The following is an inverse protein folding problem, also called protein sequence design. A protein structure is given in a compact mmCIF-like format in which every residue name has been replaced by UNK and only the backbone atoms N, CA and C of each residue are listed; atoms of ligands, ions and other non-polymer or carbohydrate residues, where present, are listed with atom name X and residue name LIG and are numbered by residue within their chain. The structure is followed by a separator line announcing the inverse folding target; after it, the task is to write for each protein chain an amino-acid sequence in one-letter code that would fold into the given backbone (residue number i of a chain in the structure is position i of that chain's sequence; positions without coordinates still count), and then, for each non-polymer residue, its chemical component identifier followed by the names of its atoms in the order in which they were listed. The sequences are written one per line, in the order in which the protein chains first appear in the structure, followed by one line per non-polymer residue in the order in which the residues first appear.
data_IF_223809006693
#
_entry.id   IF_223809006693
#
_cell.length_a   1.000
_cell.length_b   1.000
_cell.length_c   1.000
_cell.angle_alpha   90.00
_cell.angle_beta   90.00
_cell.angle_gamma   90.00
#
_symmetry.space_group_name_H-M   'P 1'
#
loop_
_entity.id
_entity.type
_entity.pdbx_description
1 polymer ?
#
# COMPACT_ATOMS: atom_id res chain seq x y z
N UNK A 1 -17.75 0.87 4.02
CA UNK A 1 -16.68 1.09 3.76
C UNK A 1 -15.86 1.78 4.74
N UNK A 2 -15.20 1.12 5.10
CA UNK A 2 -13.77 1.48 6.25
C UNK A 2 -12.95 2.47 4.80
N UNK A 3 -12.28 3.27 4.53
CA UNK A 3 -11.74 4.40 3.72
C UNK A 3 -10.29 4.22 4.69
N UNK A 4 -9.55 3.62 3.75
CA UNK A 4 -8.45 3.59 4.45
C UNK A 4 -7.41 5.33 3.35
N UNK A 5 -7.80 6.23 4.17
CA UNK A 5 -7.55 7.61 3.56
C UNK A 5 -5.73 7.52 4.00
N UNK A 6 -5.32 6.99 4.43
CA UNK A 6 -3.51 7.28 4.84
C UNK A 6 -2.75 6.28 3.48
N UNK A 7 -3.40 5.18 3.80
CA UNK A 7 -3.13 4.36 2.62
C UNK A 7 -3.51 4.52 1.06
N UNK A 8 -4.46 4.94 1.00
CA UNK A 8 -5.45 5.41 -0.27
C UNK A 8 -4.39 6.73 -0.65
N UNK A 9 -4.12 7.54 0.28
CA UNK A 9 -3.30 9.08 -0.41
C UNK A 9 -2.00 8.85 0.01
N UNK A 10 -1.31 7.54 0.27
CA UNK A 10 0.13 7.19 0.12
C UNK A 10 0.29 6.80 -1.34
N UNK A 11 -0.75 6.13 -2.05
CA UNK A 11 -0.45 5.55 -3.11
C UNK A 11 -0.60 6.17 -4.35
N UNK A 12 -2.10 7.02 -4.26
CA UNK A 12 -2.08 8.22 -5.01
C UNK A 12 -1.23 9.34 -4.95
N UNK A 13 -0.49 9.35 -3.85
CA UNK A 13 0.68 10.44 -3.86
C UNK A 13 2.06 9.93 -4.93
N UNK A 14 2.40 8.70 -4.98
CA UNK A 14 3.03 8.02 -5.23
C UNK A 14 2.90 7.38 -6.82
N UNK A 15 2.13 6.61 -6.99
CA UNK A 15 1.34 5.60 -7.90
C UNK A 15 0.16 6.00 -8.81
N UNK A 16 -0.19 7.54 -8.69
CA UNK A 16 -0.95 8.37 -9.87
C UNK A 16 -0.59 7.88 -10.93
N UNK A 17 -2.02 7.69 -12.24
CA UNK A 17 -1.75 7.31 -13.27
C UNK A 17 -1.31 8.60 -14.18
N UNK A 18 -1.42 10.14 -13.32
CA UNK A 18 -1.26 10.95 -13.81
C UNK A 18 0.23 11.31 -13.25
N UNK A 19 1.14 11.21 -12.94
CA UNK A 19 2.22 11.47 -12.53
C UNK A 19 3.30 10.79 -13.84
N UNK A 20 3.29 9.26 -13.78
CA UNK A 20 3.93 8.22 -14.50
C UNK A 20 5.19 8.51 -14.15
N UNK A 21 5.12 7.92 -12.59
CA UNK A 21 6.46 7.88 -12.37
C UNK A 21 7.35 6.18 -13.29
N UNK A 22 8.40 6.18 -13.09
CA UNK A 22 9.24 4.85 -13.39
C UNK A 22 9.32 3.76 -12.25
N UNK A 23 9.06 2.80 -12.72
CA UNK A 23 8.83 1.91 -11.18
C UNK A 23 9.68 2.03 -9.90
N UNK A 24 11.26 2.16 -10.54
CA UNK A 24 12.15 2.11 -9.50
C UNK A 24 11.93 3.85 -8.51
N UNK A 25 11.19 4.75 -9.32
CA UNK A 25 11.38 5.59 -8.43
C UNK A 25 10.31 6.18 -7.56
N UNK A 26 8.93 5.08 -8.43
CA UNK A 26 8.00 4.80 -7.15
C UNK A 26 8.01 4.32 -5.75
N UNK A 27 8.96 3.32 -6.11
CA UNK A 27 10.01 2.27 -4.88
C UNK A 27 10.28 3.71 -3.76
N UNK A 28 11.68 4.26 -4.50
CA UNK A 28 12.32 4.94 -3.64
C UNK A 28 11.55 6.28 -3.35
N UNK A 29 10.38 6.52 -3.39
CA UNK A 29 9.37 7.29 -2.89
C UNK A 29 8.55 7.05 -1.74
N UNK A 30 8.50 5.38 -2.38
CA UNK A 30 7.44 5.04 -1.15
C UNK A 30 8.03 4.30 0.28
N UNK A 31 9.56 4.04 -0.20
CA UNK A 31 11.02 3.80 0.88
C UNK A 31 11.44 4.88 1.58
N UNK A 32 10.94 6.45 1.04
CA UNK A 32 11.26 7.68 1.79
C UNK A 32 10.29 8.06 2.75
N UNK A 33 8.93 7.75 2.47
CA UNK A 33 8.04 8.20 3.08
C UNK A 33 7.82 7.27 4.22
N UNK A 34 8.03 5.79 4.01
CA UNK A 34 8.34 5.09 5.39
C UNK A 34 9.37 4.72 5.87
N UNK A 35 10.27 5.81 5.71
CA UNK A 35 11.13 6.00 6.23
C UNK A 35 11.02 6.91 7.26
N UNK A 36 10.16 7.99 7.18
CA UNK A 36 9.45 8.64 8.32
C UNK A 36 8.83 7.96 9.29
N UNK A 37 9.21 8.44 10.58
CA UNK A 37 8.41 7.48 11.08
C UNK A 37 7.21 8.04 12.15
N UNK A 38 7.08 9.12 11.83
CA UNK A 38 5.37 9.66 11.73
C UNK A 38 4.53 8.86 10.62
N UNK A 39 4.88 8.92 9.60
CA UNK A 39 4.12 8.94 8.83
C UNK A 39 4.51 6.95 8.52
N UNK A 40 5.40 6.48 9.11
CA UNK A 40 5.14 4.70 9.03
C UNK A 40 3.94 4.20 9.75
N UNK A 41 4.23 5.36 11.64
CA UNK A 41 3.18 4.91 12.51
C UNK A 41 1.67 5.34 11.83
N UNK A 42 1.33 6.22 10.67
CA UNK A 42 0.27 6.31 10.12
C UNK A 42 -0.33 5.09 9.37
N UNK A 43 0.42 4.93 8.88
CA UNK A 43 0.71 3.56 7.94
C UNK A 43 0.24 2.20 8.88
N UNK A 44 1.25 2.30 9.83
CA UNK A 44 1.24 0.85 10.70
C UNK A 44 -0.61 0.50 11.33
N UNK A 45 -1.40 1.76 11.84
CA UNK A 45 -2.50 2.13 12.69
C UNK A 45 -3.53 1.31 11.23
N UNK A 46 -3.44 2.09 10.26
CA UNK A 46 -4.37 1.84 9.13
C UNK A 46 -3.86 -0.11 8.48
N UNK A 47 -2.70 -0.14 8.47
CA UNK A 47 -2.20 -1.25 7.53
C UNK A 47 -2.79 -2.79 8.73
N UNK A 48 -3.01 -2.50 9.68
CA UNK A 48 -3.45 -3.75 11.01
C UNK A 48 -4.97 -3.65 10.72
N UNK A 49 -5.58 -2.37 10.74
CA UNK A 49 -7.18 -2.46 10.62
C UNK A 49 -7.62 -3.16 9.07
N UNK A 50 -6.37 -2.50 7.94
CA UNK A 50 -6.66 -3.61 6.55
C UNK A 50 -6.64 -4.85 6.34
N UNK A 51 -6.12 -5.26 7.34
CA UNK A 51 -6.13 -7.30 7.31
C UNK A 51 -6.67 -7.26 8.07
N UNK A 52 -7.27 -6.52 8.99
CA UNK A 52 -8.11 -7.17 9.91
C UNK A 52 -9.80 -7.52 9.53
N UNK A 53 -10.15 -6.51 7.72
CA UNK A 53 -10.93 -6.31 7.51
C UNK A 53 -11.48 -7.34 6.48
N UNK A 54 -12.25 -7.85 6.60
CA UNK A 54 -12.77 -9.42 5.50
C UNK A 54 -13.74 -8.62 4.77
N UNK A 55 -14.11 -7.61 4.41
CA UNK A 55 -14.87 -7.05 3.47
C UNK A 55 -13.73 -6.09 2.18
N UNK A 56 -12.29 -5.98 2.35
CA UNK A 56 -11.46 -5.09 1.68
C UNK A 56 -11.47 -6.43 0.07
N UNK A 57 -11.64 -5.32 -0.80
CA UNK A 57 -10.75 -6.18 -2.15
C UNK A 57 -9.41 -5.25 -2.18
N UNK A 58 -8.30 -6.05 -1.90
CA UNK A 58 -7.02 -5.88 -2.55
C UNK A 58 -6.65 -5.71 -4.04
N UNK A 59 -7.50 -5.82 -5.12
CA UNK A 59 -7.80 -5.64 -6.30
C UNK A 59 -8.11 -4.47 -6.55
N UNK A 60 -9.17 -3.85 -6.19
CA UNK A 60 -9.44 -2.48 -6.03
C UNK A 60 -8.70 -1.18 -5.19
N UNK A 61 -8.03 -1.75 -4.14
CA UNK A 61 -6.48 -1.18 -2.95
C UNK A 61 -5.73 -0.87 -4.32
N UNK A 62 -5.56 -1.84 -4.76
CA UNK A 62 -3.96 -1.80 -5.93
C UNK A 62 -4.22 -1.07 -7.05
N UNK A 63 -5.04 -1.45 -7.95
CA UNK A 63 -5.67 -1.05 -9.26
C UNK A 63 -7.20 0.04 -9.11
N UNK A 64 -7.06 0.70 -9.26
CA UNK A 64 -8.67 1.57 -9.74
C UNK A 64 -7.86 2.80 -10.55
N UNK A 65 -9.57 3.68 -10.62
CA UNK A 65 -9.43 4.81 -12.01
C UNK A 65 -8.17 5.94 -10.66
N UNK A 66 -7.82 5.94 -9.96
CA UNK A 66 -7.38 6.92 -9.51
C UNK A 66 -5.57 6.76 -9.52
N UNK A 67 -5.31 5.45 -9.25
CA UNK A 67 -3.61 4.77 -9.53
C UNK A 67 -3.79 3.44 -9.72
N UNK A 68 -2.16 2.92 -10.01
CA UNK A 68 -1.83 1.63 -10.36
C UNK A 68 -0.57 1.22 -9.53
N UNK A 69 -0.67 0.83 -8.91
CA UNK A 69 0.32 0.07 -7.88
C UNK A 69 1.30 -1.20 -8.65
N UNK A 70 0.12 -2.17 -8.75
CA UNK A 70 0.69 -3.36 -9.00
C UNK A 70 -1.10 -4.21 -9.61
N UNK A 71 -0.88 -4.61 -11.05
CA UNK A 71 -2.15 -4.91 -11.46
C UNK A 71 -1.79 -6.59 -11.34
N UNK A 72 -2.75 -6.70 -10.17
CA UNK A 72 -2.33 -8.15 -9.76
C UNK A 72 -3.75 -8.88 -10.34
N UNK A 73 -3.03 -10.47 -10.43
CA UNK A 73 -3.87 -11.26 -11.05
C UNK A 73 -5.03 -11.63 -10.71
N UNK A 74 -5.40 -11.68 -8.87
CA UNK A 74 -6.38 -11.94 -7.78
C UNK A 74 -6.01 -11.42 -6.79
N UNK A 75 -7.46 -11.38 -5.84
CA UNK A 75 -6.93 -10.73 -4.23
C UNK A 75 -6.22 -11.71 -3.48
N UNK A 76 -5.12 -12.69 -3.47
CA UNK A 76 -4.20 -13.14 -3.40
C UNK A 76 -2.54 -12.59 -3.30
N UNK A 77 -2.42 -12.57 -5.05
CA UNK A 77 -1.88 -12.09 -5.67
C UNK A 77 -1.42 -10.34 -5.10
N UNK A 78 -2.83 -9.66 -5.13
CA UNK A 78 -2.54 -8.20 -4.55
C UNK A 78 -2.34 -8.28 -2.83
N UNK A 79 -2.64 -9.43 -2.01
CA UNK A 79 -2.43 -9.31 -0.69
C UNK A 79 -0.76 -9.39 -0.35
N UNK A 80 -0.73 -10.52 -0.83
CA UNK A 80 1.20 -10.97 -1.21
C UNK A 80 1.95 -9.48 -1.36
N UNK A 81 1.32 -9.04 -2.30
CA UNK A 81 2.31 -7.69 -2.79
C UNK A 81 2.23 -6.71 -1.47
N UNK A 82 0.77 -6.02 -1.30
CA UNK A 82 1.27 -5.53 -0.20
C UNK A 82 1.99 -5.77 1.04
N UNK A 83 1.90 -6.78 1.35
CA UNK A 83 3.11 -7.48 2.30
C UNK A 83 4.66 -7.21 2.16
N UNK A 84 4.94 -7.53 0.77
CA UNK A 84 6.16 -7.16 0.21
C UNK A 84 6.65 -5.38 0.20
N UNK A 85 5.80 -4.87 -0.35
CA UNK A 85 6.06 -3.66 0.11
C UNK A 85 5.83 -2.46 1.18
N UNK A 86 4.34 -3.08 1.75
CA UNK A 86 4.74 -2.18 3.03
C UNK A 86 4.72 -2.96 4.41
N UNK A 87 3.82 -4.47 4.18
CA UNK A 87 4.15 -4.99 5.40
C UNK A 87 5.69 -5.07 5.94
N UNK A 88 6.34 -5.94 5.08
CA UNK A 88 7.84 -6.20 5.70
C UNK A 88 8.56 -4.85 5.71
N UNK A 89 8.15 -3.57 5.66
CA UNK A 89 8.45 -2.07 5.63
C UNK A 89 7.91 -1.78 6.78
N UNK A 90 7.05 -1.54 7.38
CA UNK A 90 6.31 -1.45 8.33
C UNK A 90 7.10 -2.12 9.74
N UNK A 91 6.57 -3.61 9.59
CA UNK A 91 6.86 -4.07 10.33
C UNK A 91 7.78 -5.12 10.17
N UNK A 92 9.00 -5.24 10.89
CA UNK A 92 9.86 -5.87 9.97
C UNK A 92 10.33 -7.07 11.22
N UNK A 93 10.14 -7.75 10.82
CA UNK A 93 10.30 -9.05 11.98
C UNK A 93 8.76 -9.69 12.40
N UNK A 94 7.78 -8.81 11.61
CA UNK A 94 6.43 -9.69 11.91
C UNK A 94 5.87 -10.47 10.87
N UNK A 95 5.66 -11.62 10.94
CA UNK A 95 4.93 -12.07 10.08
C UNK A 95 3.65 -11.93 9.67
N UNK A 96 3.17 -12.09 8.09
CA UNK A 96 2.26 -10.86 7.70
C UNK A 96 0.87 -11.84 8.74
N UNK A 97 -0.31 -11.47 8.69
CA UNK A 97 -1.91 -12.17 8.79
C UNK A 97 -1.97 -12.87 7.39
#
# INVERSE_FOLDING_TARGET
MQNYPIIRNLFISIFSVDVGLEQSEETAALERVLSDPIQRMEVEVELRQLFQDSCISWLELLDNSEYVVYPADDEMDAKEHIIDILWKKVFPGESAP
#
